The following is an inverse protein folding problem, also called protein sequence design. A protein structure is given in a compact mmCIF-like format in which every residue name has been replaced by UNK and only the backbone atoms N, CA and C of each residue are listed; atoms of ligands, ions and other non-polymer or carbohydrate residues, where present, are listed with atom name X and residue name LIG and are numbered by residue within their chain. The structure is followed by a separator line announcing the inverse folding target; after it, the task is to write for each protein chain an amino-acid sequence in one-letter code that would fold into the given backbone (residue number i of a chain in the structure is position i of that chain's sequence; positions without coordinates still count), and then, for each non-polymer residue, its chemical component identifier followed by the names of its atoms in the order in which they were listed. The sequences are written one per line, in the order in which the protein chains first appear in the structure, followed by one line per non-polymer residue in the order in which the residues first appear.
data_IF_599901358539
#
_entry.id   IF_599901358539
#
_cell.length_a   1.000
_cell.length_b   1.000
_cell.length_c   1.000
_cell.angle_alpha   90.00
_cell.angle_beta   90.00
_cell.angle_gamma   90.00
#
_symmetry.space_group_name_H-M   'P 1'
#
loop_
_entity.id
_entity.type
_entity.pdbx_description
1 polymer ?
#
# COMPACT_ATOMS: atom_id res chain seq x y z
N UNK A 1 -6.92 0.66 4.84
CA UNK A 1 -6.87 1.14 4.07
C UNK A 1 -7.53 1.86 3.12
N UNK A 2 -9.20 2.03 3.31
CA UNK A 2 -10.18 2.89 2.94
C UNK A 2 -10.21 3.84 4.30
N UNK A 3 -10.41 3.46 5.51
CA UNK A 3 -10.01 4.57 6.88
C UNK A 3 -8.85 5.58 6.39
N UNK A 4 -7.79 5.08 5.97
CA UNK A 4 -6.90 5.59 6.07
C UNK A 4 -6.89 6.78 4.36
N UNK A 5 -8.26 7.02 3.97
CA UNK A 5 -8.19 7.39 2.26
C UNK A 5 -7.77 7.50 1.31
N UNK A 6 -6.98 5.69 1.42
CA UNK A 6 -7.07 5.34 0.32
C UNK A 6 -7.82 4.47 -0.72
N UNK A 7 -7.63 4.59 -2.09
CA UNK A 7 -8.74 4.12 -3.03
C UNK A 7 -7.62 2.46 -3.07
N UNK A 8 -8.72 1.32 -3.04
CA UNK A 8 -8.48 0.23 -3.54
C UNK A 8 -8.70 -0.25 -5.10
N UNK A 9 -7.48 -0.96 -5.99
CA UNK A 9 -7.94 -1.02 -7.03
C UNK A 9 -9.09 -1.94 -7.38
N UNK A 10 -9.61 -2.45 -6.66
CA UNK A 10 -11.15 -3.40 -7.00
C UNK A 10 -11.90 -2.73 -5.61
N UNK A 11 -13.19 -2.32 -6.45
CA UNK A 11 -14.38 -1.47 -5.81
C UNK A 11 -15.11 -2.42 -5.16
N UNK A 12 -15.70 -3.87 -5.83
CA UNK A 12 -16.66 -4.73 -5.45
C UNK A 12 -16.10 -5.62 -4.56
N UNK A 13 -16.14 -5.99 -3.49
CA UNK A 13 -16.10 -6.61 -2.47
C UNK A 13 -15.78 -8.32 -3.07
N UNK A 14 -16.88 -8.44 -3.72
CA UNK A 14 -16.71 -9.66 -4.46
C UNK A 14 -15.93 -10.13 -5.10
N UNK A 15 -14.97 -9.31 -5.99
CA UNK A 15 -13.89 -9.54 -6.65
C UNK A 15 -12.52 -8.94 -6.18
N UNK A 16 -12.50 -8.81 -4.49
CA UNK A 16 -11.82 -8.62 -3.89
C UNK A 16 -11.08 -9.75 -3.59
N UNK A 17 -9.70 -9.92 -3.57
CA UNK A 17 -8.46 -11.18 -3.07
C UNK A 17 -8.39 -11.27 -1.66
N UNK A 18 -8.54 -12.97 -1.09
CA UNK A 18 -8.16 -12.69 0.07
C UNK A 18 -6.66 -12.92 0.31
N UNK A 19 -6.06 -12.86 -0.77
CA UNK A 19 -4.34 -13.06 -0.60
C UNK A 19 -3.50 -11.76 -0.53
N UNK A 20 -4.14 -10.90 -1.33
CA UNK A 20 -2.96 -9.71 -1.82
C UNK A 20 -4.20 -8.48 -1.92
N UNK A 21 -3.54 -7.09 -1.46
CA UNK A 21 -4.58 -6.13 -1.77
C UNK A 21 -3.73 -5.17 -2.38
N UNK A 22 -4.32 -4.85 -3.84
CA UNK A 22 -4.10 -3.75 -4.75
C UNK A 22 -4.25 -2.21 -3.98
N UNK A 23 -3.88 -1.07 -3.89
CA UNK A 23 -4.11 0.05 -3.42
C UNK A 23 -3.59 1.04 -4.44
N UNK A 24 -4.42 2.03 -4.91
CA UNK A 24 -4.16 2.87 -5.96
C UNK A 24 -3.15 4.08 -5.17
N UNK A 25 -2.16 4.43 -6.11
CA UNK A 25 -1.14 4.95 -5.70
C UNK A 25 -2.16 6.71 -5.55
N UNK A 26 -2.24 7.68 -4.44
CA UNK A 26 -3.45 8.88 -4.32
C UNK A 26 -2.77 9.83 -5.14
N UNK A 27 -3.28 10.69 -6.06
CA UNK A 27 -2.75 11.66 -7.02
C UNK A 27 -1.97 12.60 -6.20
N UNK A 28 -0.93 12.83 -6.80
CA UNK A 28 0.54 14.11 -5.96
C UNK A 28 1.10 13.22 -4.72
N UNK A 29 1.31 12.02 -4.84
CA UNK A 29 1.88 10.86 -3.96
C UNK A 29 3.22 10.17 -4.83
N UNK A 30 4.55 10.95 -4.57
CA UNK A 30 5.50 9.90 -5.09
C UNK A 30 5.81 8.61 -4.68
N UNK A 31 5.00 7.67 -5.73
CA UNK A 31 5.39 6.33 -5.75
C UNK A 31 6.61 5.53 -4.87
N UNK A 32 7.88 6.54 -5.59
CA UNK A 32 9.15 6.09 -5.68
C UNK A 32 9.26 6.35 -4.34
N UNK A 33 8.98 7.55 -3.48
CA UNK A 33 9.29 7.85 -2.44
C UNK A 33 8.91 6.85 -1.40
N UNK A 34 7.19 6.91 -1.68
CA UNK A 34 6.39 5.68 -0.65
C UNK A 34 7.46 4.33 -0.58
N UNK A 35 7.45 4.19 -1.35
CA UNK A 35 8.12 2.56 -1.43
C UNK A 35 9.25 2.42 -1.16
N UNK A 36 10.01 3.25 -1.53
CA UNK A 36 11.45 3.86 -0.34
C UNK A 36 11.72 4.12 0.82
N UNK A 37 10.95 5.29 1.30
CA UNK A 37 10.35 5.38 3.08
C UNK A 37 10.21 4.30 3.53
N UNK A 38 8.97 3.59 3.07
CA UNK A 38 8.24 2.24 3.98
C UNK A 38 9.37 1.09 3.90
N UNK A 39 10.69 0.76 3.16
CA UNK A 39 11.59 -0.13 3.08
C UNK A 39 12.54 0.43 4.03
N UNK A 40 13.27 1.63 3.85
CA UNK A 40 14.38 1.78 4.51
C UNK A 40 14.11 2.40 5.77
N UNK A 41 12.85 3.11 6.16
CA UNK A 41 12.57 3.74 7.67
C UNK A 41 12.04 2.51 8.54
N UNK A 42 10.85 1.87 7.57
CA UNK A 42 10.32 1.08 8.50
C UNK A 42 10.43 -0.76 8.53
N UNK A 43 11.21 -1.24 7.73
CA UNK A 43 11.80 -2.19 7.14
C UNK A 43 10.54 -2.86 6.25
N UNK A 44 9.56 -2.12 6.11
CA UNK A 44 8.37 -2.67 5.37
C UNK A 44 8.49 -2.56 3.79
N UNK A 45 8.84 -3.71 2.95
CA UNK A 45 8.65 -3.95 1.53
C UNK A 45 7.50 -4.33 0.76
N UNK A 46 6.46 -3.26 -0.25
CA UNK A 46 5.62 -2.99 -0.78
C UNK A 46 6.05 -3.40 -2.14
N UNK A 47 5.18 -4.11 -2.66
CA UNK A 47 5.30 -4.95 -4.16
C UNK A 47 4.79 -3.98 -4.91
N UNK A 48 5.05 -3.50 -6.28
CA UNK A 48 4.92 -2.00 -6.95
C UNK A 48 3.72 -3.11 -7.87
N UNK A 49 2.87 -2.17 -8.71
CA UNK A 49 2.26 -2.77 -9.40
C UNK A 49 3.11 -2.76 -10.81
N UNK A 50 2.36 -3.73 -12.04
CA UNK A 50 3.33 -4.26 -12.66
C UNK A 50 2.89 -4.04 -14.14
N UNK A 51 4.07 -4.09 -15.42
CA UNK A 51 3.46 -4.14 -16.74
C UNK A 51 2.70 -2.46 -16.73
N UNK A 52 1.80 -2.48 -17.68
CA UNK A 52 0.82 -1.21 -17.51
C UNK A 52 0.63 0.11 -15.96
N UNK A 53 0.38 -0.63 -15.32
CA UNK A 53 0.17 -0.51 -13.82
C UNK A 53 1.55 -0.18 -12.73
N UNK A 54 2.70 -0.01 -13.55
CA UNK A 54 4.02 -0.13 -12.84
C UNK A 54 3.92 1.10 -11.90
N UNK A 55 3.79 1.92 -11.99
CA UNK A 55 3.03 3.74 -11.38
C UNK A 55 2.19 3.68 -10.39
N UNK A 56 0.58 3.43 -10.75
CA UNK A 56 -0.87 3.09 -10.55
C UNK A 56 -1.46 2.71 -9.61
N UNK A 57 -0.22 1.46 -8.91
CA UNK A 57 -0.52 0.87 -7.57
C UNK A 57 0.68 0.23 -6.74
N UNK A 58 0.39 0.23 -5.56
CA UNK A 58 1.36 -0.61 -4.92
C UNK A 58 0.27 -1.99 -3.75
N UNK A 59 0.99 -2.89 -3.71
CA UNK A 59 0.14 -4.22 -3.40
C UNK A 59 0.72 -5.38 -2.18
N UNK A 60 -0.19 -5.02 -1.26
CA UNK A 60 0.00 -5.83 0.12
C UNK A 60 -0.05 -7.06 0.56
N UNK A 61 0.83 -8.15 0.06
CA UNK A 61 0.52 -9.45 0.34
C UNK A 61 0.55 -9.99 2.09
N UNK A 62 -0.81 -10.72 1.80
CA UNK A 62 -1.36 -11.61 3.04
C UNK A 62 -1.81 -13.22 3.26
N UNK A 63 -0.56 -13.66 2.49
CA UNK A 63 -0.96 -15.24 2.21
C UNK A 63 0.49 -15.88 3.01
N UNK A 64 0.63 -16.98 3.54
CA UNK A 64 1.59 -17.70 3.70
C UNK A 64 1.97 -17.56 4.95
N UNK A 65 2.88 -17.29 5.64
CA UNK A 65 3.36 -16.94 7.18
C UNK A 65 3.50 -15.54 6.84
N UNK A 66 1.91 -15.06 7.52
CA UNK A 66 1.91 -13.59 7.51
C UNK A 66 0.97 -13.55 8.99
N UNK A 67 1.48 -12.40 9.97
CA UNK A 67 0.76 -12.87 11.10
C UNK A 67 -0.40 -11.79 11.31
N UNK A 68 -1.28 -11.14 11.75
CA UNK A 68 -2.08 -10.03 12.29
C UNK A 68 -0.87 -8.73 12.36
N UNK A 69 -0.01 -9.04 13.00
CA UNK A 69 1.50 -7.64 13.47
C UNK A 69 1.97 -7.39 12.14
N UNK A 70 2.30 -8.22 11.42
CA UNK A 70 2.85 -7.52 9.85
C UNK A 70 1.89 -6.52 9.57
N UNK A 71 0.19 -7.05 8.79
CA UNK A 71 0.08 -6.26 8.77
C UNK A 71 -0.48 -4.84 9.34
N UNK A 72 -0.96 -5.23 10.72
CA UNK A 72 -0.45 -3.64 11.35
C UNK A 72 0.54 -2.61 11.51
N UNK A 73 1.93 -3.43 11.14
CA UNK A 73 3.23 -2.90 10.70
C UNK A 73 3.14 -2.32 9.89
N UNK A 74 2.77 -2.83 8.34
CA UNK A 74 2.36 -2.40 7.23
C UNK A 74 1.63 -1.03 7.50
N UNK A 75 0.38 -0.91 8.14
CA UNK A 75 -0.89 -0.10 8.35
C UNK A 75 -0.26 1.23 9.31
N UNK A 76 0.65 0.62 10.30
CA UNK A 76 1.32 1.78 10.95
C UNK A 76 2.52 3.19 10.33
N UNK A 77 3.37 2.04 9.49
CA UNK A 77 4.37 2.60 8.56
C UNK A 77 3.39 3.75 7.48
N UNK A 78 2.53 3.13 6.65
CA UNK A 78 1.78 3.84 5.96
C UNK A 78 1.15 5.30 6.54
N UNK A 79 0.94 5.28 7.79
CA UNK A 79 0.09 6.54 8.33
C UNK A 79 1.75 7.14 8.66
N UNK A 80 2.55 7.06 8.84
CA UNK A 80 3.83 7.78 8.83
C UNK A 80 4.21 8.31 7.37
N UNK A 81 3.99 7.52 6.52
CA UNK A 81 4.74 7.75 5.37
C UNK A 81 3.84 8.81 4.39
N UNK A 82 3.20 8.05 4.04
CA UNK A 82 1.87 8.97 3.26
C UNK A 82 2.39 10.34 3.65
N UNK A 83 2.03 11.41 4.70
CA UNK A 83 1.95 12.62 4.85
C UNK A 83 2.88 13.29 4.10
N UNK A 84 4.39 12.28 4.46
CA UNK A 84 5.91 12.87 3.95
C UNK A 84 6.12 12.90 2.40
N UNK A 85 5.53 12.19 1.43
CA UNK A 85 5.10 11.97 -0.34
C UNK A 85 4.35 12.51 -0.50
N UNK A 86 3.34 13.41 0.04
CA UNK A 86 2.71 14.06 -0.63
C UNK A 86 1.08 14.17 -0.01
N UNK A 87 0.76 12.72 0.54
CA UNK A 87 -0.66 12.44 0.52
C UNK A 87 -1.16 13.76 1.48
N UNK A 88 -2.58 14.06 1.15
CA UNK A 88 -2.96 14.38 2.22
C UNK A 88 -4.76 14.55 2.17
N UNK A 89 -5.07 13.75 3.23
CA UNK A 89 -6.12 13.25 4.18
C UNK A 89 -7.14 14.44 4.15
#
# INVERSE_FOLDING_TARGET
MKELGLELLVTDEKYASNTVTAVKIPDGVDNKALVGKMRTEHNVVLAGGQGRMSNDIFRIGHLGAVAKSDITDVVDALKIVLPQVGFKS
#
